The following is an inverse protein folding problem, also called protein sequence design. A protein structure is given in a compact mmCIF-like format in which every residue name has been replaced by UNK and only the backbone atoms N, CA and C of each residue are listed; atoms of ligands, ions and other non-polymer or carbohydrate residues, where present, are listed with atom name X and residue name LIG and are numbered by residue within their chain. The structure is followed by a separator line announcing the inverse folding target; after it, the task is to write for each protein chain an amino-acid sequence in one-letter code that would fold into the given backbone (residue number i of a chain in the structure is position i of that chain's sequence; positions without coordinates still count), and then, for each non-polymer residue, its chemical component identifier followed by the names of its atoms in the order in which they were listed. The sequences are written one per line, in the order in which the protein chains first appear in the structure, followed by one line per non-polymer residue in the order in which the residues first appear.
data_IF_020644395784
#
_entry.id   IF_020644395784
#
_cell.length_a   1.000
_cell.length_b   1.000
_cell.length_c   1.000
_cell.angle_alpha   90.00
_cell.angle_beta   90.00
_cell.angle_gamma   90.00
#
_symmetry.space_group_name_H-M   'P 1'
#
loop_
_entity.id
_entity.type
_entity.pdbx_description
1 polymer ?
#
# COMPACT_ATOMS: atom_id res chain seq x y z
N UNK A 1 29.16 8.47 6.60
CA UNK A 1 28.99 7.28 6.16
C UNK A 1 28.35 7.31 5.02
N UNK A 2 28.45 7.28 3.48
CA UNK A 2 27.72 6.18 2.94
C UNK A 2 27.19 5.12 3.21
N UNK A 3 25.94 5.05 2.78
CA UNK A 3 25.51 3.56 2.43
C UNK A 3 25.09 3.40 1.02
N UNK A 4 25.86 2.84 0.53
CA UNK A 4 25.58 2.67 -1.10
C UNK A 4 24.96 0.72 -1.20
N UNK A 5 23.60 0.52 -1.99
CA UNK A 5 23.15 -0.57 -2.17
C UNK A 5 21.96 -0.57 -1.53
N UNK A 6 20.69 -1.01 -2.72
CA UNK A 6 20.72 -1.49 -3.96
C UNK A 6 19.57 -0.57 -4.55
N UNK A 7 19.42 -0.59 -5.96
CA UNK A 7 18.65 -0.23 -7.37
C UNK A 7 17.21 -0.41 -7.38
N UNK A 8 16.65 0.44 -6.74
CA UNK A 8 15.41 0.67 -7.26
C UNK A 8 15.54 2.55 -7.34
N UNK A 9 14.45 2.64 -8.48
CA UNK A 9 14.47 4.18 -8.84
C UNK A 9 13.53 5.08 -8.06
N UNK A 10 13.46 4.81 -7.14
CA UNK A 10 12.35 5.34 -5.69
C UNK A 10 13.29 6.69 -5.43
N UNK A 11 14.83 7.08 -5.90
CA UNK A 11 15.53 7.92 -5.05
C UNK A 11 15.03 9.79 -6.16
N UNK A 12 13.88 9.71 -6.78
CA UNK A 12 13.37 10.76 -7.52
C UNK A 12 11.74 11.13 -7.19
N UNK A 13 11.55 11.83 -6.07
CA UNK A 13 10.05 12.59 -5.58
C UNK A 13 10.03 13.69 -6.47
N UNK A 14 8.56 13.40 -7.16
CA UNK A 14 8.27 14.01 -7.93
C UNK A 14 5.98 13.18 -7.84
N UNK A 15 5.59 14.45 -8.78
CA UNK A 15 3.96 14.61 -8.73
C UNK A 15 3.69 14.73 -10.26
N UNK A 16 2.95 14.13 -10.24
CA UNK A 16 2.17 12.88 -9.82
C UNK A 16 2.95 11.81 -9.81
N UNK A 17 3.19 10.84 -8.94
CA UNK A 17 4.16 9.81 -9.01
C UNK A 17 2.83 8.40 -8.72
N UNK A 18 3.25 7.35 -9.07
CA UNK A 18 2.32 6.13 -8.91
C UNK A 18 3.60 5.11 -8.17
N UNK A 19 3.83 4.15 -7.19
CA UNK A 19 4.17 3.21 -6.66
C UNK A 19 3.23 1.68 -6.44
N UNK A 20 3.80 0.89 -7.28
CA UNK A 20 2.93 -0.47 -7.60
C UNK A 20 4.07 -1.44 -6.34
N UNK A 21 3.18 -2.06 -5.21
CA UNK A 21 3.83 -3.05 -4.28
C UNK A 21 4.95 -2.92 -4.10
N UNK A 22 5.35 -1.52 -4.16
CA UNK A 22 6.47 -0.78 -3.56
C UNK A 22 7.58 -1.05 -3.84
N UNK A 23 7.36 -1.82 -5.21
CA UNK A 23 8.95 -2.30 -6.33
C UNK A 23 8.92 -1.33 -7.13
N UNK A 24 8.08 -1.08 -7.84
CA UNK A 24 8.08 -0.37 -9.19
C UNK A 24 7.23 1.19 -8.67
N UNK A 25 8.41 2.24 -8.82
CA UNK A 25 7.73 3.40 -9.56
C UNK A 25 7.53 4.18 -11.25
N UNK A 26 6.88 5.54 -11.31
CA UNK A 26 6.39 5.39 -12.51
C UNK A 26 5.65 7.22 -12.08
N UNK A 27 5.00 6.93 -13.85
CA UNK A 27 4.48 8.48 -13.27
C UNK A 27 3.30 8.27 -13.77
N UNK A 28 2.05 9.29 -12.77
CA UNK A 28 0.68 9.13 -12.58
C UNK A 28 -0.26 9.75 -13.30
N UNK A 29 0.85 10.29 -14.46
CA UNK A 29 -0.10 11.21 -15.69
C UNK A 29 -0.02 10.26 -17.55
N UNK A 30 0.53 9.39 -16.82
CA UNK A 30 0.98 8.05 -18.21
C UNK A 30 -0.56 7.81 -19.08
N UNK A 31 -1.62 7.58 -18.05
CA UNK A 31 -2.75 7.10 -18.62
C UNK A 31 -2.75 5.39 -18.44
N UNK A 32 -3.57 4.70 -18.79
CA UNK A 32 -4.25 3.38 -18.66
C UNK A 32 -2.70 2.50 -18.94
N UNK A 33 -2.40 2.49 -20.02
CA UNK A 33 -0.96 1.75 -20.99
C UNK A 33 -0.07 2.12 -19.91
N UNK A 34 0.74 3.20 -19.68
CA UNK A 34 1.66 2.83 -18.82
C UNK A 34 1.61 2.16 -17.79
N UNK A 35 0.41 2.47 -17.33
CA UNK A 35 -0.27 2.42 -15.08
C UNK A 35 -0.08 0.94 -15.71
N UNK A 36 -0.67 0.21 -16.95
CA UNK A 36 -0.75 -1.71 -16.59
C UNK A 36 0.35 -2.05 -16.80
N UNK A 37 1.81 -1.06 -17.98
CA UNK A 37 3.13 -1.67 -17.62
C UNK A 37 3.75 -1.58 -16.19
N UNK A 38 3.49 -0.58 -15.62
CA UNK A 38 4.18 -0.59 -14.27
C UNK A 38 3.44 -1.81 -13.60
N UNK A 39 1.96 -2.04 -13.37
CA UNK A 39 1.35 -3.08 -12.93
C UNK A 39 1.99 -4.52 -13.07
N UNK A 40 2.84 -4.63 -14.38
CA UNK A 40 2.65 -6.15 -15.03
C UNK A 40 4.39 -5.95 -14.39
N UNK A 41 5.50 -4.86 -14.43
CA UNK A 41 6.37 -5.30 -14.06
C UNK A 41 6.56 -5.46 -12.42
N UNK A 42 5.70 -4.74 -11.76
CA UNK A 42 5.56 -5.09 -10.27
C UNK A 42 5.10 -6.74 -10.02
N UNK A 43 3.92 -7.17 -10.62
CA UNK A 43 3.76 -8.77 -10.72
C UNK A 43 5.05 -9.46 -10.87
N UNK A 44 5.60 -9.28 -12.01
CA UNK A 44 6.95 -9.68 -12.53
C UNK A 44 7.72 -10.40 -11.36
N UNK A 45 8.15 -8.78 -10.53
CA UNK A 45 9.16 -8.79 -9.67
C UNK A 45 8.52 -9.80 -8.42
N UNK A 46 7.33 -9.81 -8.18
CA UNK A 46 6.55 -10.53 -7.15
C UNK A 46 7.17 -12.28 -7.38
N UNK A 47 7.22 -13.08 -8.86
CA UNK A 47 7.75 -13.98 -9.06
C UNK A 47 9.17 -14.47 -8.22
N UNK A 48 9.71 -13.63 -8.06
CA UNK A 48 11.02 -14.26 -7.44
C UNK A 48 10.80 -14.62 -6.00
N UNK A 49 9.66 -14.52 -5.17
CA UNK A 49 8.81 -14.99 -3.89
C UNK A 49 8.45 -16.23 -4.26
N UNK A 50 9.33 -17.49 -3.94
CA UNK A 50 9.04 -19.10 -3.71
C UNK A 50 7.68 -19.43 -3.07
N UNK A 51 6.95 -18.71 -1.75
CA UNK A 51 6.00 -18.87 -0.95
C UNK A 51 4.31 -18.04 -1.66
N UNK A 52 3.99 -18.44 -0.76
CA UNK A 52 2.18 -17.60 -1.49
C UNK A 52 2.03 -17.01 0.11
N UNK A 53 1.08 -16.37 -0.37
CA UNK A 53 0.64 -15.88 1.38
C UNK A 53 -1.27 -15.07 0.78
N UNK A 54 -1.75 -14.98 1.61
CA UNK A 54 -3.29 -14.86 1.41
C UNK A 54 -3.45 -14.10 2.57
N UNK A 55 -4.28 -12.78 2.37
CA UNK A 55 -4.59 -11.69 3.06
C UNK A 55 -5.72 -11.68 3.32
N UNK A 56 -6.82 -11.73 4.44
CA UNK A 56 -8.20 -11.50 4.42
C UNK A 56 -8.33 -10.61 5.41
N UNK A 57 -9.83 -9.67 5.70
CA UNK A 57 -9.77 -8.93 6.99
C UNK A 57 -11.72 -8.93 6.61
N UNK A 58 -12.21 -8.51 8.01
CA UNK A 58 -13.60 -8.45 8.10
C UNK A 58 -13.63 -7.32 9.30
N UNK A 59 -15.01 -7.25 9.77
CA UNK A 59 -14.86 -5.82 10.46
C UNK A 59 -14.08 -5.95 11.94
N UNK A 60 -13.78 -6.56 12.42
CA UNK A 60 -12.90 -7.41 13.28
C UNK A 60 -11.47 -7.22 13.42
N UNK A 61 -11.06 -8.39 12.44
CA UNK A 61 -10.26 -9.07 12.60
C UNK A 61 -9.26 -9.05 11.12
N UNK A 62 -8.14 -9.33 10.78
CA UNK A 62 -7.05 -9.63 9.83
C UNK A 62 -6.65 -11.31 10.24
N UNK A 63 -6.94 -11.69 8.83
CA UNK A 63 -6.29 -13.49 8.36
C UNK A 63 -5.49 -13.84 7.67
N UNK A 64 -3.93 -14.14 7.93
CA UNK A 64 -2.89 -14.53 7.05
C UNK A 64 -2.90 -15.89 6.88
N UNK A 65 -3.35 -16.27 6.05
CA UNK A 65 -2.78 -18.17 5.61
C UNK A 65 -1.60 -17.78 4.76
N UNK A 66 -0.09 -18.75 5.04
CA UNK A 66 1.00 -18.79 4.22
C UNK A 66 1.65 -19.74 4.26
N UNK A 67 1.78 -21.01 2.83
CA UNK A 67 3.24 -21.92 2.93
C UNK A 67 4.88 -21.45 3.43
N UNK A 68 5.00 -19.95 3.60
CA UNK A 68 5.97 -19.40 3.85
C UNK A 68 6.35 -19.70 6.00
N UNK A 69 7.07 -20.84 5.90
CA UNK A 69 7.37 -21.05 7.69
C UNK A 69 7.45 -19.69 8.39
N UNK A 70 9.07 -19.64 7.99
CA UNK A 70 9.81 -18.47 8.23
C UNK A 70 10.05 -17.26 7.05
N UNK A 71 9.46 -15.84 7.39
CA UNK A 71 10.28 -15.10 6.47
C UNK A 71 10.60 -13.86 7.39
N UNK A 72 11.94 -12.68 6.56
CA UNK A 72 11.83 -11.84 7.26
C UNK A 72 10.84 -11.22 7.87
N UNK A 73 11.03 -9.77 8.59
CA UNK A 73 9.99 -9.26 9.54
C UNK A 73 9.26 -8.29 8.24
N UNK A 74 7.72 -8.63 8.15
CA UNK A 74 6.78 -7.53 7.40
C UNK A 74 6.32 -6.97 8.75
N UNK A 75 6.09 -5.72 8.55
CA UNK A 75 4.74 -4.71 9.14
C UNK A 75 3.56 -5.16 8.48
N UNK A 76 2.91 -5.00 9.25
CA UNK A 76 1.65 -5.17 9.36
C UNK A 76 0.26 -3.50 9.25
N UNK A 77 0.42 -3.17 8.00
CA UNK A 77 -0.29 -1.53 8.28
C UNK A 77 -1.65 -1.40 7.91
N UNK A 78 -2.46 -0.70 8.95
CA UNK A 78 -3.59 -0.26 8.82
C UNK A 78 -3.79 1.00 7.73
N UNK A 79 -4.18 1.18 6.87
CA UNK A 79 -4.25 2.44 6.34
C UNK A 79 -5.60 2.91 6.31
N UNK A 80 -5.58 4.02 7.05
CA UNK A 80 -7.65 4.44 6.21
C UNK A 80 -7.32 5.41 5.73
N UNK A 81 -8.45 5.34 5.04
CA UNK A 81 -8.18 6.53 3.65
C UNK A 81 -10.03 7.11 3.25
N UNK A 82 -10.01 8.27 3.06
CA UNK A 82 -11.52 8.74 2.76
C UNK A 82 -12.10 8.04 1.61
N UNK A 83 -13.06 7.54 1.27
CA UNK A 83 -13.54 6.80 0.19
C UNK A 83 -14.37 7.55 -0.63
N UNK A 84 -13.87 7.38 -2.12
CA UNK A 84 -14.91 8.23 -3.22
C UNK A 84 -13.92 9.15 -3.81
N UNK A 85 -14.83 10.04 -4.64
CA UNK A 85 -13.71 11.52 -5.25
C UNK A 85 -14.38 12.12 -4.68
N UNK A 86 -12.91 13.12 -4.05
CA UNK A 86 -13.60 14.62 -3.98
C UNK A 86 -12.71 15.43 -4.71
N UNK A 87 -13.46 16.56 -5.19
CA UNK A 87 -12.72 17.61 -6.07
C UNK A 87 -12.47 18.23 -4.94
N UNK A 88 -10.97 18.94 -5.18
CA UNK A 88 -10.39 19.98 -3.93
C UNK A 88 -9.68 21.01 -4.84
N UNK A 89 -10.20 22.30 -4.43
CA UNK A 89 -9.42 23.42 -5.14
C UNK A 89 -7.88 23.34 -4.57
N UNK A 90 -7.47 23.87 -5.40
CA UNK A 90 -6.26 23.91 -4.54
C UNK A 90 -5.72 25.30 -4.54
N UNK A 91 -5.48 25.43 -3.64
CA UNK A 91 -5.76 26.88 -2.83
C UNK A 91 -4.24 27.80 -3.29
N UNK A 92 -3.15 26.95 -2.94
CA UNK A 92 -1.86 27.56 -3.58
C UNK A 92 -0.97 26.91 -4.53
N UNK A 93 -0.02 26.79 -4.65
CA UNK A 93 1.06 26.07 -5.61
C UNK A 93 0.31 26.08 -7.10
N UNK A 94 1.36 25.40 -7.78
CA UNK A 94 1.24 25.51 -9.52
C UNK A 94 -0.16 24.91 -9.88
N UNK A 95 -0.62 24.08 -8.65
CA UNK A 95 -2.14 23.56 -9.29
C UNK A 95 -3.34 25.00 -9.05
N UNK A 96 -2.82 25.75 -8.34
CA UNK A 96 -4.07 26.81 -7.82
C UNK A 96 -5.00 27.00 -8.98
N UNK A 97 -5.96 27.03 -8.45
CA UNK A 97 -7.30 27.04 -9.13
C UNK A 97 -7.92 26.36 -10.08
N UNK A 98 -6.96 24.75 -10.13
CA UNK A 98 -7.65 24.02 -10.69
C UNK A 98 -8.58 22.79 -9.77
N UNK A 99 -9.50 22.33 -10.55
CA UNK A 99 -10.21 21.13 -9.32
C UNK A 99 -9.77 20.15 -10.18
N UNK A 100 -9.00 19.30 -8.98
CA UNK A 100 -8.31 18.25 -8.67
C UNK A 100 -9.65 16.61 -7.91
N UNK A 101 -9.49 16.16 -8.83
CA UNK A 101 -10.31 14.72 -8.47
C UNK A 101 -9.47 13.90 -7.99
N UNK A 102 -9.48 13.78 -6.74
CA UNK A 102 -8.74 13.11 -5.27
C UNK A 102 -9.71 11.96 -5.38
N UNK A 103 -9.21 10.59 -5.08
CA UNK A 103 -9.63 9.27 -4.58
C UNK A 103 -9.34 8.90 -3.50
N UNK A 104 -9.80 7.83 -2.56
CA UNK A 104 -9.04 6.82 -1.94
C UNK A 104 -7.89 7.69 -0.80
N UNK A 105 -8.26 9.06 -0.77
CA UNK A 105 -7.26 9.97 -0.09
C UNK A 105 -6.98 9.62 1.30
N UNK A 106 -5.90 9.15 1.77
CA UNK A 106 -5.30 8.39 2.65
C UNK A 106 -4.94 9.36 3.77
N UNK A 107 -5.46 9.18 5.29
CA UNK A 107 -5.51 9.44 6.28
C UNK A 107 -4.62 9.31 7.08
N UNK A 108 -4.44 8.25 7.24
CA UNK A 108 -3.28 7.53 8.73
C UNK A 108 -3.13 6.22 8.15
N UNK A 109 -1.86 6.36 8.30
CA UNK A 109 -0.93 4.80 7.85
C UNK A 109 -0.63 4.57 9.66
N UNK A 110 -0.65 3.20 9.97
CA UNK A 110 -0.65 3.14 11.53
C UNK A 110 0.05 1.21 11.12
N UNK A 111 1.27 1.05 11.78
CA UNK A 111 1.70 -0.39 11.98
C UNK A 111 0.75 -0.84 13.22
N UNK A 112 0.48 -1.91 12.84
CA UNK A 112 -0.24 -2.50 13.85
C UNK A 112 0.02 -4.31 14.27
N UNK A 113 0.92 -4.62 13.41
CA UNK A 113 1.35 -5.94 13.80
C UNK A 113 2.79 -6.27 12.92
N UNK A 114 3.19 -7.33 13.27
CA UNK A 114 4.36 -7.51 12.16
C UNK A 114 3.72 -8.70 12.00
N UNK A 115 4.52 -9.24 10.91
CA UNK A 115 4.43 -11.20 10.13
C UNK A 115 5.70 -11.53 9.69
N UNK A 116 5.66 -12.88 9.95
CA UNK A 116 7.45 -13.39 10.38
C UNK A 116 7.46 -14.82 9.24
N UNK A 117 6.25 -15.22 8.90
CA UNK A 117 5.72 -16.45 8.46
C UNK A 117 4.71 -17.17 9.45
N UNK A 118 4.44 -17.95 8.43
CA UNK A 118 3.16 -19.18 9.28
C UNK A 118 1.88 -18.28 9.37
N UNK A 119 0.78 -19.08 9.51
CA UNK A 119 -0.70 -18.28 9.07
C UNK A 119 -0.49 -17.15 10.37
N UNK A 120 -1.36 -16.36 10.57
CA UNK A 120 -1.71 -15.41 11.33
C UNK A 120 -3.12 -15.31 11.79
N UNK A 121 -3.79 -14.55 12.77
CA UNK A 121 -5.31 -13.96 13.24
C UNK A 121 -4.69 -13.12 14.19
N UNK A 122 -5.29 -11.23 13.77
CA UNK A 122 -4.96 -10.88 14.47
C UNK A 122 -6.43 -9.64 14.79
N UNK A 123 -6.44 -8.98 15.62
CA UNK A 123 -7.61 -8.35 15.82
C UNK A 123 -7.02 -6.30 15.43
N UNK A 124 -7.92 -6.43 15.13
CA UNK A 124 -8.05 -4.53 14.35
C UNK A 124 -7.93 -4.05 15.62
N UNK A 125 -7.23 -2.86 15.98
CA UNK A 125 -7.60 -1.98 17.18
C UNK A 125 -8.55 -1.75 17.31
N UNK A 126 -9.46 -1.44 16.42
CA UNK A 126 -10.56 -1.01 16.46
C UNK A 126 -11.58 -1.27 15.22
N UNK A 127 -12.91 -2.09 15.73
CA UNK A 127 -14.42 -2.44 14.12
C UNK A 127 -14.13 -1.50 13.34
N UNK A 128 -14.07 -1.93 11.84
CA UNK A 128 -13.95 -1.73 10.43
C UNK A 128 -15.53 0.17 10.99
N UNK A 129 -16.34 -0.95 11.09
CA UNK A 129 -17.68 -0.64 11.69
C UNK A 129 -18.17 0.69 12.69
N UNK A 130 -16.89 1.08 13.09
CA UNK A 130 -16.48 1.97 13.84
C UNK A 130 -16.09 3.28 13.33
N UNK A 131 -15.82 2.95 12.15
CA UNK A 131 -14.95 4.26 11.56
C UNK A 131 -15.75 5.22 11.20
N UNK A 132 -15.43 6.55 11.14
CA UNK A 132 -16.48 7.70 10.78
C UNK A 132 -16.66 7.32 9.52
N UNK A 133 -17.92 8.02 9.12
CA UNK A 133 -18.83 7.52 7.52
C UNK A 133 -17.95 8.08 6.77
N UNK A 134 -18.08 7.40 5.41
CA UNK A 134 -17.04 7.61 4.30
C UNK A 134 -15.30 7.24 4.22
N UNK A 135 -14.88 6.91 5.55
CA UNK A 135 -13.68 6.28 5.68
C UNK A 135 -13.90 4.70 5.79
N UNK A 136 -12.80 4.47 4.98
CA UNK A 136 -12.57 2.85 4.39
C UNK A 136 -10.75 2.83 4.86
N UNK A 137 -10.84 1.08 4.96
CA UNK A 137 -9.53 0.93 5.45
C UNK A 137 -8.90 0.09 4.32
N UNK A 138 -7.44 -0.54 4.45
CA UNK A 138 -6.57 -1.71 4.28
C UNK A 138 -5.72 -2.09 5.03
N UNK A 139 -5.51 -3.30 4.68
CA UNK A 139 -4.60 -3.75 5.37
C UNK A 139 -3.13 -4.13 4.15
N UNK A 140 -1.87 -3.75 4.65
CA UNK A 140 -0.74 -4.01 3.51
C UNK A 140 0.59 -5.09 4.88
N UNK A 141 1.05 -5.93 4.21
CA UNK A 141 1.72 -6.88 4.77
C UNK A 141 2.74 -6.07 4.16
N UNK A 142 4.00 -5.45 4.45
CA UNK A 142 5.03 -4.80 4.00
C UNK A 142 6.32 -5.09 4.11
N UNK A 143 7.15 -5.66 3.59
CA UNK A 143 8.77 -5.20 4.04
C UNK A 143 9.60 -4.33 4.48
N UNK A 144 10.39 -4.27 5.55
CA UNK A 144 10.59 -3.28 6.00
C UNK A 144 10.98 -1.98 4.87
N UNK A 145 11.42 -0.70 5.60
CA UNK A 145 11.83 0.48 5.41
C UNK A 145 10.87 0.70 4.08
N UNK A 146 9.58 0.90 3.50
CA UNK A 146 8.62 0.84 2.84
C UNK A 146 8.74 0.00 1.21
N UNK A 147 9.65 -1.20 1.56
CA UNK A 147 10.50 -2.18 1.00
C UNK A 147 8.64 -3.27 0.05
N UNK A 148 8.78 -3.85 -0.54
CA UNK A 148 7.55 -4.57 -1.29
C UNK A 148 6.50 -4.78 -0.06
N UNK A 149 5.32 -4.89 -0.92
CA UNK A 149 3.92 -4.99 -0.54
C UNK A 149 3.75 -6.78 -0.74
N UNK A 150 3.92 -7.79 -0.14
CA UNK A 150 3.53 -9.04 -0.06
C UNK A 150 2.08 -9.59 -0.05
N UNK A 151 1.17 -8.67 0.69
CA UNK A 151 -0.32 -9.40 0.45
C UNK A 151 -1.31 -7.87 1.05
N UNK A 152 -2.29 -7.60 0.56
CA UNK A 152 -2.90 -6.62 0.70
C UNK A 152 -4.23 -6.52 0.81
N UNK A 153 -5.57 -6.13 1.67
CA UNK A 153 -6.70 -6.64 1.68
C UNK A 153 -7.74 -5.29 2.02
N UNK A 154 -8.59 -4.75 1.40
CA UNK A 154 -9.56 -3.98 1.79
C UNK A 154 -10.27 -4.79 3.06
N UNK A 155 -10.47 -4.03 4.19
CA UNK A 155 -11.45 -3.97 4.48
C UNK A 155 -13.17 -3.85 4.69
#
# INVERSE_FOLDING_TARGET
MEYLGKNTSLLYLFTPQVIVNGVVDGNGAGGKTEFMDLVSRARSMHKGVDWHIYLDANDTDIGIDSDCAEAESHDILLVIYRAGEEVVKAGKGPNKGKKLKHANIAKQVRKIGEWKGGDLTMALPAPKSSMPQGEEAAVLVQADAGGPIVAAAKI
#
